data_IF_997695959921
#
_entry.id   IF_997695959921
#
_cell.length_a   1.000
_cell.length_b   1.000
_cell.length_c   1.000
_cell.angle_alpha   90.00
_cell.angle_beta   90.00
_cell.angle_gamma   90.00
#
_symmetry.space_group_name_H-M   'P 1'
#
loop_
_entity.id
_entity.type
_entity.pdbx_description
1 polymer ?
#
# COMPACT_ATOMS: atom_id res chain seq x y z
N UNK A 1 -6.21 -1.82 -25.38
CA UNK A 1 -7.58 -1.98 -26.28
C UNK A 1 -8.40 -2.19 -25.57
N UNK A 2 -8.70 -2.33 -24.47
CA UNK A 2 -10.09 -2.62 -23.39
C UNK A 2 -10.62 -1.49 -23.38
N UNK A 3 -9.97 -0.40 -22.72
CA UNK A 3 -10.71 0.59 -22.13
C UNK A 3 -11.39 1.68 -23.83
N UNK A 4 -10.65 1.43 -24.86
CA UNK A 4 -11.12 1.63 -26.08
C UNK A 4 -12.39 1.36 -26.61
N UNK A 5 -12.52 0.13 -26.52
CA UNK A 5 -14.24 -0.42 -26.42
C UNK A 5 -15.18 0.16 -25.68
N UNK A 6 -15.13 0.38 -24.44
CA UNK A 6 -16.08 0.92 -23.55
C UNK A 6 -15.84 2.10 -23.28
N UNK A 7 -14.96 2.82 -24.46
CA UNK A 7 -14.49 4.52 -24.22
C UNK A 7 -15.71 5.10 -26.03
N UNK A 8 -16.36 4.01 -26.51
CA UNK A 8 -16.55 3.90 -27.92
C UNK A 8 -17.91 5.21 -28.11
N UNK A 9 -19.14 5.04 -27.08
CA UNK A 9 -20.24 5.74 -27.10
C UNK A 9 -19.72 6.90 -25.52
N UNK A 10 -19.28 7.30 -25.41
CA UNK A 10 -18.82 8.62 -24.44
C UNK A 10 -17.77 9.53 -24.80
N UNK A 11 -18.04 10.87 -24.64
CA UNK A 11 -17.39 12.05 -24.62
C UNK A 11 -16.76 12.45 -23.42
N UNK A 12 -15.27 12.69 -24.13
CA UNK A 12 -14.04 12.95 -22.80
C UNK A 12 -13.58 14.05 -23.02
N UNK A 13 -13.52 14.34 -21.86
CA UNK A 13 -12.66 16.08 -22.60
C UNK A 13 -11.53 16.06 -22.91
N UNK A 14 -11.01 16.91 -23.87
CA UNK A 14 -9.30 16.84 -24.16
C UNK A 14 -8.03 16.00 -23.57
N UNK A 15 -7.94 16.61 -22.51
CA UNK A 15 -7.44 16.06 -21.61
C UNK A 15 -6.93 14.77 -21.12
N UNK A 16 -8.55 14.07 -21.09
CA UNK A 16 -8.30 12.79 -21.09
C UNK A 16 -7.79 11.56 -21.52
N UNK A 17 -6.42 11.07 -21.04
CA UNK A 17 -6.01 10.33 -21.80
C UNK A 17 -6.03 8.82 -21.46
N UNK A 18 -6.53 7.57 -22.42
CA UNK A 18 -7.00 6.72 -22.01
C UNK A 18 -5.49 5.83 -21.72
N UNK A 19 -4.74 6.09 -22.13
CA UNK A 19 -3.39 4.82 -21.74
C UNK A 19 -2.95 5.47 -20.28
N UNK A 20 -2.61 6.62 -19.23
CA UNK A 20 -3.06 6.93 -18.48
C UNK A 20 -4.00 6.16 -17.33
N UNK A 21 -5.03 6.17 -17.58
CA UNK A 21 -6.28 5.70 -16.96
C UNK A 21 -5.51 4.34 -16.54
N UNK A 22 -5.15 3.48 -17.97
CA UNK A 22 -4.48 1.99 -17.72
C UNK A 22 -3.15 1.98 -16.78
N UNK A 23 -2.74 2.44 -16.94
CA UNK A 23 -1.35 2.54 -16.24
C UNK A 23 -1.64 2.91 -14.37
N UNK A 24 -3.17 3.56 -14.23
CA UNK A 24 -3.16 3.87 -12.73
C UNK A 24 -4.38 2.66 -12.46
N UNK A 25 -4.76 2.24 -13.18
CA UNK A 25 -5.51 0.90 -13.22
C UNK A 25 -4.74 -0.47 -13.16
N UNK A 26 -3.50 -0.89 -12.87
CA UNK A 26 -3.10 -2.21 -12.77
C UNK A 26 -4.23 -3.08 -12.15
N UNK A 27 -4.52 -4.76 -12.42
CA UNK A 27 -5.09 -5.75 -11.84
C UNK A 27 -6.84 -5.49 -12.32
N UNK A 28 -7.36 -4.06 -12.83
CA UNK A 28 -8.22 -4.43 -12.43
C UNK A 28 -8.91 -5.51 -14.56
N UNK A 29 -9.94 -6.02 -14.38
CA UNK A 29 -10.82 -6.50 -14.78
C UNK A 29 -11.40 -5.67 -16.28
N UNK A 30 -11.80 -6.59 -17.38
CA UNK A 30 -12.39 -5.78 -18.05
C UNK A 30 -13.87 -5.30 -17.90
N UNK A 31 -14.48 -6.09 -17.00
CA UNK A 31 -15.32 -5.73 -16.21
C UNK A 31 -15.24 -4.71 -15.19
N UNK A 32 -14.25 -4.39 -14.46
CA UNK A 32 -13.74 -3.32 -14.16
C UNK A 32 -13.69 -1.98 -14.63
N UNK A 33 -13.24 -2.20 -15.96
CA UNK A 33 -12.66 -1.03 -16.42
C UNK A 33 -14.15 -0.61 -17.63
N UNK A 34 -14.72 -1.15 -17.54
CA UNK A 34 -16.01 -1.00 -18.29
C UNK A 34 -17.26 -0.07 -17.00
N UNK A 35 -17.14 -0.84 -15.70
CA UNK A 35 -17.69 -0.06 -14.66
C UNK A 35 -16.98 1.64 -14.63
N UNK A 36 -16.04 1.51 -14.76
CA UNK A 36 -14.81 2.57 -14.26
C UNK A 36 -15.56 3.46 -14.85
N UNK A 37 -15.25 3.40 -16.93
CA UNK A 37 -15.47 4.38 -17.60
C UNK A 37 -17.39 4.92 -17.72
N UNK A 38 -18.13 3.90 -16.72
CA UNK A 38 -19.75 4.39 -16.72
C UNK A 38 -19.73 4.96 -15.04
N UNK A 39 -19.34 4.70 -14.07
CA UNK A 39 -19.37 5.37 -13.10
C UNK A 39 -18.81 6.96 -13.34
N UNK A 40 -17.39 7.01 -14.17
CA UNK A 40 -17.45 8.40 -14.27
C UNK A 40 -18.62 8.94 -15.37
N UNK A 41 -19.10 8.60 -16.43
CA UNK A 41 -20.03 8.92 -17.10
C UNK A 41 -21.27 9.45 -16.27
N UNK A 42 -21.60 8.73 -14.96
CA UNK A 42 -22.68 8.94 -14.13
C UNK A 42 -21.89 10.45 -13.32
N UNK A 43 -20.88 10.38 -12.87
CA UNK A 43 -20.46 11.57 -12.24
C UNK A 43 -20.50 12.70 -12.58
N UNK A 44 -19.86 12.60 -14.45
CA UNK A 44 -19.81 14.07 -14.78
C UNK A 44 -21.83 14.20 -15.06
N UNK A 45 -22.44 13.38 -15.23
CA UNK A 45 -23.62 13.62 -15.74
C UNK A 45 -24.46 14.61 -14.14
N UNK A 46 -24.12 13.98 -12.82
CA UNK A 46 -24.46 14.46 -11.79
C UNK A 46 -23.64 16.05 -11.56
N UNK A 47 -22.64 16.13 -11.93
CA UNK A 47 -22.70 17.67 -12.28
C UNK A 47 -22.79 18.67 -13.57
N UNK A 48 -23.46 18.08 -14.15
CA UNK A 48 -23.78 18.50 -15.50
C UNK A 48 -23.08 18.92 -16.73
N UNK A 49 -22.34 18.53 -16.54
CA UNK A 49 -21.18 18.36 -17.54
C UNK A 49 -22.00 17.29 -18.84
N UNK A 50 -20.76 18.15 -19.47
CA UNK A 50 -21.29 17.37 -21.36
C UNK A 50 -20.34 16.14 -21.48
N UNK A 51 -18.93 16.15 -20.99
CA UNK A 51 -17.85 15.11 -21.37
C UNK A 51 -17.33 14.76 -19.93
N UNK A 52 -17.00 13.92 -19.99
CA UNK A 52 -15.91 12.99 -18.86
C UNK A 52 -14.53 14.04 -18.54
N UNK A 53 -14.42 14.34 -17.37
CA UNK A 53 -13.12 14.73 -17.09
C UNK A 53 -12.24 14.06 -16.38
N UNK A 54 -10.74 14.49 -16.10
CA UNK A 54 -10.04 13.53 -15.58
C UNK A 54 -10.04 13.70 -13.73
N UNK A 55 -11.11 14.37 -13.47
CA UNK A 55 -11.74 14.31 -11.83
C UNK A 55 -12.34 13.85 -12.10
N UNK A 56 -13.64 13.00 -12.92
CA UNK A 56 -14.42 12.21 -13.03
C UNK A 56 -13.72 11.04 -13.09
N UNK A 57 -13.01 10.82 -13.39
CA UNK A 57 -11.94 9.55 -13.84
C UNK A 57 -11.77 9.12 -12.43
N UNK A 58 -10.47 10.08 -11.72
CA UNK A 58 -9.82 10.51 -10.58
C UNK A 58 -10.95 9.73 -9.35
N UNK A 59 -11.69 10.35 -9.35
CA UNK A 59 -13.10 9.78 -8.36
C UNK A 59 -13.92 8.53 -8.63
N UNK A 60 -13.80 7.99 -10.00
CA UNK A 60 -14.24 6.86 -9.80
C UNK A 60 -13.81 5.45 -9.94
N UNK A 61 -12.01 6.19 -10.29
CA UNK A 61 -10.99 5.03 -9.83
C UNK A 61 -10.93 4.74 -8.35
N UNK A 62 -11.06 6.01 -7.46
CA UNK A 62 -10.86 6.10 -6.08
C UNK A 62 -12.86 4.94 -5.09
N UNK A 63 -13.70 5.48 -5.81
CA UNK A 63 -15.17 4.78 -5.65
C UNK A 63 -14.93 3.56 -5.92
N UNK A 64 -14.42 2.72 -7.19
CA UNK A 64 -13.99 1.33 -7.17
C UNK A 64 -13.28 0.46 -6.35
N UNK A 65 -12.36 1.39 -6.09
CA UNK A 65 -11.02 0.31 -5.17
C UNK A 65 -11.30 0.36 -3.95
N UNK A 66 -11.73 1.90 -3.10
CA UNK A 66 -11.94 2.00 -1.70
C UNK A 66 -13.27 2.07 -1.52
N UNK A 67 -14.47 1.79 -2.47
CA UNK A 67 -16.02 2.48 -1.86
C UNK A 67 -16.30 4.02 -2.08
N UNK A 68 -17.83 3.78 -1.44
CA UNK A 68 -18.64 5.19 -1.55
C UNK A 68 -17.67 6.27 -0.18
N UNK A 69 -17.80 7.57 -0.40
CA UNK A 69 -17.25 8.39 0.56
C UNK A 69 -18.20 8.36 1.44
N UNK A 70 -17.15 8.67 2.88
CA UNK A 70 -18.20 8.49 3.89
C UNK A 70 -18.35 9.63 4.42
N UNK A 71 -18.76 10.05 5.78
CA UNK A 71 -19.09 11.64 6.30
C UNK A 71 -17.49 11.51 6.65
N UNK A 72 -17.32 12.98 6.37
CA UNK A 72 -16.18 13.73 6.99
C UNK A 72 -16.20 13.65 8.36
N UNK A 73 -14.53 13.75 9.03
CA UNK A 73 -14.24 13.29 10.18
C UNK A 73 -14.69 14.90 10.53
N UNK A 74 -15.78 15.09 11.78
CA UNK A 74 -15.62 16.68 12.49
C UNK A 74 -15.51 16.69 13.25
N UNK A 75 -14.51 15.98 14.19
CA UNK A 75 -13.26 16.12 15.40
C UNK A 75 -12.25 16.29 15.17
N UNK A 76 -11.50 17.71 15.13
CA UNK A 76 -10.48 17.76 14.90
C UNK A 76 -9.17 17.11 15.46
N UNK A 77 -9.14 16.48 16.62
CA UNK A 77 -8.30 15.36 17.47
C UNK A 77 -8.05 13.99 16.70
N UNK A 78 -9.55 13.54 16.34
CA UNK A 78 -9.59 12.57 15.20
C UNK A 78 -9.20 12.54 14.42
N UNK A 79 -9.24 14.02 13.49
CA UNK A 79 -8.40 13.97 11.73
C UNK A 79 -7.29 14.15 12.37
N UNK A 80 -6.31 14.99 13.26
CA UNK A 80 -5.09 14.89 13.41
C UNK A 80 -4.41 13.25 13.59
N UNK A 81 -5.38 12.42 14.07
CA UNK A 81 -4.54 11.52 14.37
C UNK A 81 -4.57 10.35 13.26
N UNK A 82 -5.51 10.62 12.61
CA UNK A 82 -5.56 9.70 11.58
C UNK A 82 -4.82 10.16 10.30
N UNK A 83 -4.91 11.53 10.27
CA UNK A 83 -3.78 12.52 9.55
C UNK A 83 -2.04 12.02 9.64
N UNK A 84 -1.78 12.10 10.97
CA UNK A 84 -0.50 11.30 11.19
C UNK A 84 -0.40 9.19 11.08
N UNK A 85 -1.19 8.67 11.63
CA UNK A 85 -1.30 7.48 10.57
C UNK A 85 -1.41 7.68 9.23
N UNK A 86 -1.94 8.39 8.51
CA UNK A 86 -1.97 8.37 7.01
C UNK A 86 -0.38 8.55 6.11
N UNK A 87 0.06 9.71 6.79
CA UNK A 87 1.26 10.82 6.46
C UNK A 87 2.74 9.67 7.38
N UNK A 88 2.21 8.61 8.31
CA UNK A 88 3.13 8.09 8.73
C UNK A 88 3.68 6.67 7.27
N UNK A 89 2.18 6.17 6.76
CA UNK A 89 2.54 5.19 6.03
C UNK A 89 3.07 6.03 4.79
N UNK A 90 2.65 6.97 4.22
CA UNK A 90 3.61 7.39 2.99
C UNK A 90 5.40 8.18 3.16
N UNK A 91 5.35 8.80 4.70
CA UNK A 91 6.45 8.45 4.91
C UNK A 91 8.06 7.47 4.73
N UNK A 92 6.89 6.41 5.78
CA UNK A 92 8.09 5.03 5.74
C UNK A 92 7.90 4.72 4.23
N UNK A 93 7.02 4.61 3.58
CA UNK A 93 7.00 3.91 2.04
C UNK A 93 7.70 4.62 1.31
N UNK A 94 7.89 6.01 1.45
CA UNK A 94 8.64 7.06 0.71
C UNK A 94 10.51 7.07 0.78
N UNK A 95 10.60 6.81 2.25
CA UNK A 95 12.09 6.55 2.31
C UNK A 95 12.77 5.34 2.26
N UNK A 96 11.71 3.92 1.49
CA UNK A 96 11.91 3.25 1.47
C UNK A 96 12.49 2.75 -0.07
N UNK A 97 13.54 2.64 -0.98
CA UNK A 97 13.78 2.56 -2.32
C UNK A 97 13.04 1.34 -2.90
N UNK A 98 12.79 0.26 -2.22
CA UNK A 98 12.03 -0.60 -2.94
C UNK A 98 10.48 -1.15 -2.48
N UNK A 99 10.06 -0.11 -1.82
CA UNK A 99 8.68 0.41 -1.65
C UNK A 99 7.99 1.18 -2.85
N UNK A 100 6.93 0.83 -2.91
CA UNK A 100 5.80 1.28 -4.40
C UNK A 100 5.65 3.04 -3.69
N UNK A 101 5.54 3.94 -5.03
CA UNK A 101 5.41 5.41 -4.70
C UNK A 101 3.65 5.66 -4.25
N UNK A 102 4.03 6.94 -3.33
CA UNK A 102 2.77 7.25 -2.86
C UNK A 102 2.49 8.01 -3.94
N UNK A 103 1.19 7.36 -4.18
CA UNK A 103 -0.03 8.02 -5.73
C UNK A 103 -0.84 8.97 -4.46
N UNK A 104 -1.39 9.30 -3.31
CA UNK A 104 -2.33 10.20 -2.77
C UNK A 104 -2.13 9.52 -1.59
N UNK A 105 -2.53 10.59 -0.64
CA UNK A 105 -2.70 10.58 0.46
C UNK A 105 -4.08 11.29 1.02
N UNK A 106 -5.22 10.43 1.52
CA UNK A 106 -6.39 11.56 1.90
C UNK A 106 -6.95 11.24 3.37
N UNK A 107 -7.54 11.90 3.35
CA UNK A 107 -8.67 11.87 5.04
C UNK A 107 -9.86 12.11 4.92
N UNK A 108 -10.47 11.73 3.26
CA UNK A 108 -11.43 11.06 3.40
C UNK A 108 -12.17 9.85 3.24
N UNK A 109 -12.88 9.70 4.24
CA UNK A 109 -13.54 8.18 4.69
C UNK A 109 -13.99 8.09 3.19
N UNK A 110 -13.43 6.25 3.33
CA UNK A 110 -14.56 5.06 1.97
C UNK A 110 -14.14 4.21 2.71
N UNK A 111 -15.07 3.55 2.68
CA UNK A 111 -16.04 2.66 3.06
C UNK A 111 -15.79 2.56 4.50
N UNK A 112 -14.50 1.16 5.03
CA UNK A 112 -14.56 1.62 6.42
C UNK A 112 -13.09 2.49 7.26
N UNK A 113 -12.58 2.68 5.84
CA UNK A 113 -11.15 3.52 6.39
C UNK A 113 -11.65 4.47 6.47
N UNK A 114 -11.25 5.36 7.60
CA UNK A 114 -10.85 6.75 8.31
C UNK A 114 -10.30 7.97 7.22
N UNK A 115 -8.82 7.28 6.94
CA UNK A 115 -8.34 8.12 5.94
C UNK A 115 -7.42 6.68 4.94
N UNK A 116 -6.58 7.19 3.73
CA UNK A 116 -6.40 6.52 2.60
C UNK A 116 -5.02 6.49 2.60
N UNK A 117 -4.33 6.11 2.61
CA UNK A 117 -2.51 6.33 1.45
C UNK A 117 -2.63 5.11 0.81
N UNK A 118 -2.38 5.72 -0.83
CA UNK A 118 -2.07 5.40 -2.22
C UNK A 118 -0.73 4.96 -2.52
N UNK A 119 -0.43 3.60 -2.74
CA UNK A 119 0.57 3.10 -3.36
C UNK A 119 0.87 2.72 -4.34
N UNK A 120 1.27 2.94 -6.02
CA UNK A 120 0.68 2.87 -7.29
C UNK A 120 1.99 1.85 -7.48
N UNK A 121 2.18 0.43 -7.89
CA UNK A 121 3.14 0.13 -8.63
C UNK A 121 3.91 0.66 -9.63
N UNK A 122 4.68 1.12 -9.90
CA UNK A 122 5.48 1.57 -11.34
C UNK A 122 5.78 0.30 -12.29
N UNK A 123 5.16 -0.72 -12.21
CA UNK A 123 5.78 -1.76 -13.17
C UNK A 123 4.86 -3.02 -12.80
N UNK A 124 4.30 -3.55 -13.83
CA UNK A 124 4.11 -4.68 -13.31
C UNK A 124 5.27 -5.84 -12.99
N UNK A 125 4.93 -6.24 -12.03
CA UNK A 125 6.15 -7.10 -11.36
C UNK A 125 5.47 -8.38 -11.18
N UNK A 126 5.69 -9.29 -11.99
CA UNK A 126 5.64 -10.70 -12.08
C UNK A 126 6.58 -11.34 -10.42
N UNK A 127 7.51 -10.72 -10.24
CA UNK A 127 7.95 -11.52 -8.96
C UNK A 127 8.66 -10.66 -8.12
N UNK A 128 7.95 -10.92 -6.46
CA UNK A 128 8.60 -9.90 -5.62
C UNK A 128 10.07 -10.31 -4.87
N UNK A 129 10.68 -9.62 -4.71
CA UNK A 129 11.92 -9.41 -3.87
C UNK A 129 11.88 -9.39 -2.39
N UNK A 130 12.25 -10.13 -0.99
CA UNK A 130 12.53 -10.28 -0.10
C UNK A 130 12.84 -8.59 0.71
N UNK A 131 13.33 -7.78 -0.32
CA UNK A 131 13.54 -6.48 0.18
C UNK A 131 12.18 -5.74 -0.17
N UNK A 132 11.55 -5.57 -1.33
CA UNK A 132 10.51 -5.62 -1.20
C UNK A 132 8.82 -5.83 -0.65
N UNK A 133 9.33 -7.00 -0.30
CA UNK A 133 7.98 -7.60 0.78
C UNK A 133 8.65 -6.99 2.22
N UNK A 134 9.70 -6.88 3.10
CA UNK A 134 10.38 -6.17 3.93
C UNK A 134 9.39 -4.48 4.28
N UNK A 135 9.67 -3.98 2.97
CA UNK A 135 9.51 -2.50 2.50
C UNK A 135 7.88 -2.19 2.76
N UNK A 136 7.28 -3.32 1.92
CA UNK A 136 5.56 -3.18 2.24
C UNK A 136 5.38 -3.61 3.57
N UNK A 137 5.54 -4.62 4.68
CA UNK A 137 5.75 -4.55 6.01
C UNK A 137 5.96 -3.21 6.62
N UNK A 138 6.74 -2.99 6.85
CA UNK A 138 7.68 -1.29 7.12
C UNK A 138 6.56 -0.36 6.94
N UNK A 139 6.38 0.05 5.82
CA UNK A 139 5.41 0.65 4.80
C UNK A 139 4.26 0.55 5.79
N UNK A 140 3.73 0.08 5.59
CA UNK A 140 2.14 -0.93 6.59
C UNK A 140 2.45 -0.52 8.05
N UNK A 141 3.10 -0.41 8.95
CA UNK A 141 3.46 -0.26 10.19
C UNK A 141 3.63 1.16 10.55
N UNK A 142 4.07 1.80 9.62
CA UNK A 142 3.91 3.49 9.26
C UNK A 142 3.14 4.08 10.07
N UNK A 143 1.47 3.36 9.45
CA UNK A 143 1.05 4.18 11.06
C UNK A 143 0.92 4.08 12.10
N UNK A 144 0.35 2.91 12.29
CA UNK A 144 0.90 2.85 14.33
C UNK A 144 2.24 3.43 14.71
N UNK A 145 3.63 2.87 14.11
CA UNK A 145 4.69 4.18 14.34
C UNK A 145 4.44 5.24 14.45
N UNK A 146 3.77 6.04 13.44
CA UNK A 146 3.20 7.28 13.49
C UNK A 146 2.58 7.69 14.81
N UNK A 147 1.85 7.35 15.43
CA UNK A 147 0.71 7.17 16.57
C UNK A 147 1.46 7.31 17.58
N UNK A 148 2.40 5.94 17.69
CA UNK A 148 3.45 6.17 18.93
C UNK A 148 4.62 7.01 19.25
N UNK A 149 5.09 7.60 18.17
CA UNK A 149 6.10 8.71 18.02
C UNK A 149 5.32 9.80 18.63
N UNK A 150 4.25 10.22 18.36
CA UNK A 150 3.76 11.41 18.16
C UNK A 150 2.96 11.37 19.64
N UNK A 151 2.23 10.41 20.06
CA UNK A 151 1.27 10.24 20.59
C UNK A 151 1.70 9.49 22.26
N UNK A 152 2.78 8.67 21.63
CA UNK A 152 2.91 7.84 22.82
C UNK A 152 2.49 6.35 22.78
N UNK A 153 3.10 5.48 23.46
CA UNK A 153 2.45 3.70 23.08
C UNK A 153 1.18 3.42 24.27
N UNK A 154 1.32 3.96 24.82
CA UNK A 154 -0.19 3.93 25.55
C UNK A 154 -1.53 5.08 24.82
N UNK A 155 -1.36 5.54 23.71
CA UNK A 155 -2.22 6.16 23.07
C UNK A 155 -2.17 5.69 21.52
N UNK A 156 -2.03 4.44 21.36
CA UNK A 156 -1.92 3.97 20.13
C UNK A 156 -3.13 3.65 19.79
N UNK A 157 -3.66 3.48 18.85
CA UNK A 157 -5.06 2.84 18.54
C UNK A 157 -5.24 1.99 18.37
N UNK A 158 -7.01 1.31 17.98
CA UNK A 158 -7.14 0.16 17.15
C UNK A 158 -7.53 0.52 15.76
N UNK A 159 -7.09 1.65 14.96
CA UNK A 159 -6.74 2.09 13.90
C UNK A 159 -6.38 1.16 12.77
N UNK A 160 -4.85 0.50 13.26
CA UNK A 160 -3.77 -0.05 12.40
C UNK A 160 -3.95 -1.82 12.63
N UNK A 161 -5.46 -2.31 13.16
CA UNK A 161 -5.94 -3.54 13.36
C UNK A 161 -6.10 -4.25 11.87
N UNK A 162 -6.20 -3.42 10.82
CA UNK A 162 -5.91 -3.82 9.48
C UNK A 162 -4.60 -4.41 8.93
N UNK A 163 -4.11 -3.17 9.05
CA UNK A 163 -2.64 -2.99 9.02
C UNK A 163 -1.38 -4.53 9.55
N UNK A 164 -2.21 -4.24 11.02
CA UNK A 164 -1.12 -5.47 11.77
C UNK A 164 -1.19 -6.74 11.29
N UNK A 165 -3.10 -6.97 10.65
CA UNK A 165 -3.52 -8.41 9.88
C UNK A 165 -1.99 -8.65 8.73
N UNK A 166 -2.71 -7.31 8.20
CA UNK A 166 -1.71 -7.67 6.62
C UNK A 166 -0.09 -7.83 6.98
N UNK A 167 0.65 -6.91 7.98
CA UNK A 167 1.66 -7.17 8.08
C UNK A 167 2.08 -8.59 8.47
N UNK A 168 1.12 -9.33 9.19
CA UNK A 168 1.87 -10.89 10.16
C UNK A 168 1.29 -11.67 9.09
N UNK A 169 0.70 -11.36 8.12
CA UNK A 169 0.13 -12.70 7.03
C UNK A 169 1.29 -12.36 6.00
N UNK A 170 1.85 -11.06 5.34
CA UNK A 170 2.83 -11.33 4.54
C UNK A 170 4.25 -11.64 5.55
N UNK A 171 4.71 -11.49 6.50
CA UNK A 171 5.75 -12.01 7.55
C UNK A 171 5.24 -13.82 7.54
N UNK A 172 4.52 -14.17 7.46
CA UNK A 172 4.13 -15.72 7.97
C UNK A 172 4.35 -15.75 6.43
N UNK A 173 4.12 -15.45 5.16
CA UNK A 173 3.68 -16.11 3.49
C UNK A 173 5.76 -16.15 3.59
N UNK A 174 6.82 -14.94 3.93
CA UNK A 174 7.41 -14.98 4.04
C UNK A 174 8.56 -16.33 5.01
N UNK A 175 8.75 -16.87 5.56
CA UNK A 175 8.72 -17.81 6.71
C UNK A 175 8.17 -18.92 5.74
N UNK A 176 6.91 -19.34 5.51
CA UNK A 176 6.14 -20.26 5.35
C UNK A 176 6.06 -20.81 4.17
N UNK A 177 6.15 -19.99 3.03
CA UNK A 177 5.81 -19.96 1.41
C UNK A 177 7.18 -20.02 0.99
N UNK A 178 8.03 -18.72 1.01
CA UNK A 178 8.71 -18.13 0.34
C UNK A 178 10.95 -18.81 0.58
N UNK A 179 10.76 -19.06 1.99
CA UNK A 179 11.74 -19.57 2.32
C UNK A 179 12.52 -18.41 2.21
N UNK A 180 11.85 -17.21 2.95
CA UNK A 180 13.16 -15.98 2.60
C UNK A 180 12.98 -15.67 4.56
N UNK A 181 13.11 -16.56 5.48
CA UNK A 181 13.51 -16.39 6.91
C UNK A 181 15.01 -16.86 6.95
N UNK A 182 15.14 -16.53 8.59
CA UNK A 182 16.73 -17.92 9.16
C UNK A 182 16.42 -19.01 8.73
N UNK A 183 15.71 -19.43 9.01
CA UNK A 183 15.20 -20.97 9.03
C UNK A 183 15.43 -21.66 8.15
N UNK A 184 15.62 -21.02 6.80
CA UNK A 184 16.27 -20.93 5.60
C UNK A 184 15.15 -21.12 4.41
N UNK A 185 15.88 -21.73 3.41
CA UNK A 185 14.41 -22.05 1.67
C UNK A 185 14.06 -23.28 1.56
N UNK A 186 12.80 -23.44 3.06
CA UNK A 186 12.20 -24.10 3.06
C UNK A 186 10.67 -23.77 2.99
N UNK A 187 9.75 -24.71 2.61
CA UNK A 187 8.65 -24.17 2.33
C UNK A 187 8.16 -25.08 3.46
N UNK A 188 6.79 -24.68 4.24
CA UNK A 188 6.40 -25.42 4.94
C UNK A 188 4.68 -25.85 5.10
N UNK A 189 4.35 -26.56 4.78
CA UNK A 189 2.88 -26.93 4.59
C UNK A 189 1.95 -25.76 5.22
N UNK A 190 0.98 -25.18 4.52
CA UNK A 190 0.00 -24.71 5.05
C UNK A 190 -1.45 -25.59 5.37
N UNK A 191 -1.26 -27.34 5.50
CA UNK A 191 -2.15 -27.83 5.24
C UNK A 191 -2.40 -28.72 6.95
N UNK A 192 -1.83 -27.95 7.51
CA UNK A 192 -2.65 -28.68 9.55
C UNK A 192 -4.06 -28.53 9.53
N UNK A 193 -4.66 -28.15 8.68
CA UNK A 193 -5.68 -28.45 8.71
C UNK A 193 -6.54 -29.74 8.22
N UNK A 194 -6.00 -30.14 7.05
CA UNK A 194 -6.45 -31.63 6.65
C UNK A 194 -6.29 -33.16 7.62
N UNK A 195 -5.66 -32.60 8.22
CA UNK A 195 -4.52 -33.77 8.86
C UNK A 195 -5.40 -34.25 10.38
N UNK A 196 -6.08 -32.84 11.05
CA UNK A 196 -7.60 -33.15 12.09
C UNK A 196 -8.23 -34.40 12.43
N UNK A 197 -8.40 -34.74 11.21
CA UNK A 197 -9.46 -35.93 10.99
C UNK A 197 -8.80 -37.64 11.08
N UNK A 198 -8.05 -37.71 10.88
CA UNK A 198 -7.09 -39.32 10.56
C UNK A 198 -6.51 -39.24 12.08
N UNK A 199 -7.64 -39.74 12.97
CA UNK A 199 -7.00 -41.37 13.93
C UNK A 199 -5.48 -41.32 14.07
N UNK A 200 -5.67 -41.15 15.82
CA UNK A 200 -4.71 -42.38 16.37
C UNK A 200 -3.10 -41.73 16.53
N UNK A 201 -2.88 -41.49 17.73
CA UNK A 201 -1.82 -41.72 18.54
C UNK A 201 -0.80 -41.76 18.03
N UNK A 202 0.05 -40.82 17.97
CA UNK A 202 1.56 -40.25 17.92
C UNK A 202 2.08 -39.34 18.70
N UNK A 203 2.28 -39.26 20.29
CA UNK A 203 2.95 -38.33 21.14
C UNK A 203 4.04 -37.60 20.41
N UNK A 204 4.73 -38.37 19.68
CA UNK A 204 6.19 -37.72 18.72
C UNK A 204 5.93 -36.87 17.81
N UNK A 205 4.81 -37.26 17.23
CA UNK A 205 4.84 -36.07 15.53
C UNK A 205 3.78 -34.60 16.26
N UNK A 206 3.02 -34.63 17.11
CA UNK A 206 2.56 -33.57 18.17
C UNK A 206 3.82 -32.64 18.47
N UNK A 207 4.72 -33.47 19.29
CA UNK A 207 5.71 -32.83 19.37
C UNK A 207 6.55 -31.90 18.78
N UNK A 208 6.93 -32.48 17.75
CA UNK A 208 7.75 -32.18 16.39
C UNK A 208 6.65 -30.84 15.66
N UNK A 209 5.49 -30.91 15.52
CA UNK A 209 4.64 -29.95 14.99
C UNK A 209 4.64 -28.79 15.79
N UNK A 210 4.45 -29.24 17.10
CA UNK A 210 4.56 -27.93 17.87
C UNK A 210 5.75 -27.12 17.93
N UNK A 211 6.88 -27.97 17.63
CA UNK A 211 8.37 -27.09 17.92
C UNK A 211 8.85 -26.50 16.66
N UNK A 212 8.05 -27.01 15.49
CA UNK A 212 8.04 -26.21 14.33
C UNK A 212 7.47 -24.94 13.78
N UNK A 213 5.99 -24.75 14.64
CA UNK A 213 4.97 -23.76 14.81
C UNK A 213 5.45 -22.97 15.69
N UNK A 214 6.37 -23.15 17.03
CA UNK A 214 6.53 -22.21 17.64
C UNK A 214 7.87 -21.39 16.85
N UNK A 215 8.93 -22.22 16.41
CA UNK A 215 10.07 -21.45 15.29
C UNK A 215 9.27 -20.49 14.20
N UNK A 216 8.27 -20.90 13.39
CA UNK A 216 7.70 -20.10 12.56
C UNK A 216 7.13 -18.57 12.91
N UNK A 217 6.21 -18.64 14.30
CA UNK A 217 5.83 -17.89 15.21
C UNK A 217 7.11 -17.10 15.75
N UNK A 218 7.67 -17.23 15.99
CA UNK A 218 9.24 -16.42 16.62
C UNK A 218 9.66 -16.15 15.57
N UNK A 219 10.20 -16.67 14.13
CA UNK A 219 10.42 -15.92 13.25
C UNK A 219 9.84 -14.80 12.60
N UNK A 220 8.16 -14.76 12.82
CA UNK A 220 7.33 -14.18 11.98
C UNK A 220 7.20 -12.77 12.90
N UNK A 221 7.62 -12.86 14.21
CA UNK A 221 7.54 -12.28 15.74
C UNK A 221 8.69 -10.87 15.46
N UNK A 222 9.97 -11.93 14.71
CA UNK A 222 11.25 -10.87 14.80
C UNK A 222 11.37 -10.20 13.53
N UNK A 223 10.41 -10.44 12.54
CA UNK A 223 10.53 -9.96 11.13
C UNK A 223 9.78 -8.91 11.10
N UNK A 224 8.38 -9.07 12.06
CA UNK A 224 7.52 -7.65 12.37
C UNK A 224 8.43 -6.69 13.45
N UNK A 225 9.15 -7.60 14.21
CA UNK A 225 9.82 -6.24 15.06
C UNK A 225 11.04 -5.47 14.46
N UNK A 226 11.51 -6.32 13.71
CA UNK A 226 12.51 -5.36 12.65
C UNK A 226 11.78 -4.55 12.31
N UNK A 227 10.96 -4.63 11.39
CA UNK A 227 10.38 -3.84 10.81
C UNK A 227 9.90 -2.86 11.17
N UNK A 228 8.75 -2.72 12.40
CA UNK A 228 8.40 -1.99 13.15
C UNK A 228 9.56 -0.43 14.06
N UNK A 229 10.54 -1.07 13.93
CA UNK A 229 12.01 -0.48 14.59
C UNK A 229 12.33 0.05 13.56
N UNK A 230 12.51 -0.08 12.37
CA UNK A 230 12.73 0.23 11.13
C UNK A 230 11.75 1.64 10.83
N UNK A 231 10.25 1.57 11.23
CA UNK A 231 9.70 2.39 10.92
C UNK A 231 9.93 3.31 11.93
N UNK A 232 9.57 2.93 13.14
CA UNK A 232 10.03 4.03 14.18
C UNK A 232 11.37 5.32 13.85
N UNK A 233 12.58 4.43 13.60
CA UNK A 233 13.91 4.87 13.31
C UNK A 233 13.51 6.22 12.07
N UNK A 234 12.99 5.90 10.98
CA UNK A 234 12.37 6.40 9.67
C UNK A 234 11.41 7.88 10.18
N UNK A 235 10.53 7.52 11.24
CA UNK A 235 9.62 8.39 11.37
C UNK A 235 10.42 9.26 12.62
N UNK A 236 10.91 9.22 13.75
CA UNK A 236 11.47 10.06 14.01
C UNK A 236 12.76 10.51 13.56
N UNK A 237 13.05 10.65 12.76
CA UNK A 237 13.82 11.22 11.75
C UNK A 237 13.84 11.94 11.00
N UNK A 238 12.18 11.92 10.67
CA UNK A 238 11.61 12.61 9.97
C UNK A 238 9.99 13.21 10.23
N UNK A 239 10.58 13.18 12.05
CA UNK A 239 9.50 14.45 12.40
C UNK A 239 9.13 15.50 12.23
N UNK A 240 10.03 16.70 11.70
CA UNK A 240 9.41 17.64 11.42
C UNK A 240 8.57 17.82 10.01
N UNK A 241 9.39 17.02 9.18
CA UNK A 241 8.36 16.85 7.84
C UNK A 241 7.02 16.44 7.92
N UNK A 242 7.02 15.50 9.01
CA UNK A 242 5.78 14.82 9.24
C UNK A 242 4.31 15.65 10.00
N UNK A 243 5.58 17.01 10.73
CA UNK A 243 4.25 17.55 11.55
C UNK A 243 3.61 18.51 10.42
N UNK A 244 4.53 19.39 9.30
CA UNK A 244 4.17 19.85 8.56
C UNK A 244 3.31 19.20 7.70
N UNK A 245 3.58 17.89 6.89
CA UNK A 245 2.76 17.18 6.12
C UNK A 245 1.21 16.96 6.78
N UNK A 246 1.38 16.72 8.05
CA UNK A 246 -0.09 16.83 9.00
C UNK A 246 -0.67 17.93 8.86
N UNK A 247 -0.38 19.31 9.10
CA UNK A 247 -0.84 20.15 9.24
C UNK A 247 -1.44 20.56 7.92
N UNK A 248 -0.74 20.31 6.40
CA UNK A 248 -1.28 20.49 5.19
C UNK A 248 -2.22 19.15 4.93
N UNK A 249 -2.18 18.08 5.23
CA UNK A 249 -3.40 16.92 4.90
C UNK A 249 -4.55 17.43 5.98
N UNK A 250 -4.55 18.07 6.88
CA UNK A 250 -5.70 18.40 7.34
C UNK A 250 -6.42 19.39 6.92
N UNK A 251 -5.46 20.69 6.39
CA UNK A 251 -6.51 21.96 5.77
C UNK A 251 -6.63 21.25 4.49
N UNK A 252 -5.71 20.69 3.48
CA UNK A 252 -6.15 20.20 2.13
C UNK A 252 -6.96 19.25 1.98
N UNK A 253 -6.97 18.19 3.13
CA UNK A 253 -7.72 16.70 3.40
C UNK A 253 -7.14 15.36 1.85
N UNK A 254 -6.69 16.28 1.08
CA UNK A 254 -5.91 15.17 0.31
C UNK A 254 -4.97 15.87 -0.21
N UNK A 255 -3.10 15.28 -0.33
CA UNK A 255 -2.17 15.63 -0.86
C UNK A 255 -1.60 14.62 -1.80
N UNK A 256 -1.27 15.15 -3.35
CA UNK A 256 -1.19 14.17 -4.43
C UNK A 256 0.25 14.14 -4.30
N UNK A 257 0.91 12.45 -4.50
CA UNK A 257 1.79 11.76 -4.50
C UNK A 257 3.10 12.98 -4.67
N UNK A 258 2.99 13.61 -5.67
CA UNK A 258 4.02 14.94 -6.29
C UNK A 258 4.10 15.81 -5.28
N UNK A 259 2.91 16.63 -4.89
CA UNK A 259 3.31 17.67 -3.98
C UNK A 259 3.53 16.79 -2.53
N UNK A 260 3.38 15.78 -2.37
CA UNK A 260 4.11 14.85 -0.59
C UNK A 260 5.31 15.09 -0.92
N UNK A 261 6.38 14.17 -2.27
CA UNK A 261 7.63 14.24 -2.10
C UNK A 261 8.10 15.49 -2.04
N UNK A 262 7.74 16.67 -2.79
CA UNK A 262 8.26 17.80 -3.02
C UNK A 262 8.36 18.59 -1.93
N UNK A 263 7.58 18.30 -1.06
CA UNK A 263 7.73 18.88 0.32
C UNK A 263 8.49 18.01 1.14
N UNK A 264 8.26 16.57 1.40
CA UNK A 264 9.30 15.85 1.95
C UNK A 264 10.80 16.24 1.64
N UNK A 265 10.95 16.49 0.08
CA UNK A 265 12.65 16.67 -0.15
C UNK A 265 12.78 18.29 0.11
N UNK A 266 12.33 18.54 1.07
CA UNK A 266 12.39 20.47 1.67
C UNK A 266 13.48 19.72 2.97
N UNK A 267 13.10 18.64 3.68
CA UNK A 267 13.34 18.08 4.99
C UNK A 267 14.27 17.12 4.73
N UNK A 268 14.41 15.95 3.39
CA UNK A 268 15.26 15.14 3.87
C UNK A 268 15.18 14.80 2.25
N UNK A 269 16.68 14.19 2.39
CA UNK A 269 16.82 13.42 1.03
C UNK A 269 16.37 11.89 0.91
N UNK A 270 15.40 12.07 -0.49
CA UNK A 270 14.46 11.17 -0.96
C UNK A 270 15.43 9.81 -1.65
N UNK A 271 15.34 8.75 -1.04
CA UNK A 271 16.49 7.17 -1.53
C UNK A 271 16.20 7.52 -2.82
N UNK A 272 17.10 7.38 -4.08
CA UNK A 272 17.17 7.05 -5.19
C UNK A 272 16.87 5.60 -5.25
N UNK A 273 15.70 6.03 -6.56
CA UNK A 273 14.99 4.87 -6.84
C UNK A 273 15.94 3.98 -7.56
N UNK A 274 16.05 2.49 -7.88
CA UNK A 274 16.99 1.83 -8.70
C UNK A 274 16.07 1.59 -9.90
N UNK A 275 16.62 2.67 -10.60
CA UNK A 275 16.33 2.03 -12.12
C UNK A 275 16.71 0.78 -12.74
N UNK A 276 15.51 -0.23 -12.49
CA UNK A 276 15.59 -1.38 -13.29
C UNK A 276 16.29 -1.24 -14.59
N UNK A 277 16.97 -1.25 -15.14
CA UNK A 277 17.85 -1.55 -16.50
C UNK A 277 18.09 -2.86 -17.01
N UNK A 278 16.40 -3.42 -17.73
CA UNK A 278 16.13 -4.22 -18.06
C UNK A 278 17.19 -5.13 -18.68
N UNK A 279 17.53 -6.47 -18.82
CA UNK A 279 18.47 -7.63 -19.07
C UNK A 279 18.32 -7.32 -20.40
N UNK A 280 17.12 -6.51 -21.30
CA UNK A 280 17.02 -6.71 -22.63
C UNK A 280 17.67 -5.44 -23.25
N UNK A 281 17.61 -4.32 -21.88
CA UNK A 281 18.50 -3.03 -22.65
C UNK A 281 19.91 -3.06 -22.65
N UNK A 282 20.60 -4.15 -21.56
CA UNK A 282 21.92 -4.37 -21.67
C UNK A 282 22.62 -4.43 -23.02
N UNK A 283 21.86 -5.49 -23.55
CA UNK A 283 22.17 -6.18 -24.63
C UNK A 283 21.80 -5.09 -25.81
N UNK A 284 20.85 -4.05 -26.07
CA UNK A 284 21.33 -2.89 -27.00
C UNK A 284 22.38 -2.27 -27.32
N UNK A 285 23.33 -2.27 -26.08
CA UNK A 285 24.51 -1.27 -26.65
C UNK A 285 25.22 -2.22 -26.94
N UNK A 286 25.27 -3.29 -27.52
CA UNK A 286 26.44 -4.19 -27.96
C UNK A 286 26.34 -4.26 -29.76
N UNK A 287 25.41 -3.79 -29.94
CA UNK A 287 24.93 -3.95 -31.66
C UNK A 287 24.83 -2.37 -32.04
N UNK A 288 26.17 -1.58 -31.67
CA UNK A 288 26.48 -0.23 -33.06
C UNK A 288 27.66 -0.92 -33.26
N UNK A 289 27.72 -0.75 -34.70
CA UNK A 289 29.67 -1.05 -34.95
C UNK A 289 30.34 0.08 -34.91
#
# INVERSE_FOLDING_TARGET
SILKVHARNKKFSPEVNLNTIAQRTPGFSGADLANLLNESAILAARQKTTQITSNDISSSVDRIITGLEGNCLKDSRSKRLVAYHEIGHAITGTMLKDHDPVEKVTLIPRGQARGLTWFTPEEDQGLISRGQILARIIGSLGGRAAEEVVFGDAEVTTGASNDIMQVTSMARQMVTSYGMSQVGPMAFDNNTNSQIFLEDNKEGENTLILDTTSKIDKEVQEIVNYCHEQALSILNTNRIAMDRLVDLLVEKETIEGAEFREILSEYTNLPEKKEYVSFFDKNKKVLTP
#
